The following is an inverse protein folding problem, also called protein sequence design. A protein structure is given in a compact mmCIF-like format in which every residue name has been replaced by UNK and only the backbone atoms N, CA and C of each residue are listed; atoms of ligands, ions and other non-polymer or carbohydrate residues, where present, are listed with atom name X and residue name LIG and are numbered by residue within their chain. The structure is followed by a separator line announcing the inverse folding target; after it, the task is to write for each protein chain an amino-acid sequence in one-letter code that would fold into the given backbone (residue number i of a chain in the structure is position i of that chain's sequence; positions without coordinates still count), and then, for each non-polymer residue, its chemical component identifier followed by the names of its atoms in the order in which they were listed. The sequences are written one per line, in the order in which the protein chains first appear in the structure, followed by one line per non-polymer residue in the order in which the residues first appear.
data_IF_927619390580
#
_entry.id   IF_927619390580
#
_cell.length_a   1.000
_cell.length_b   1.000
_cell.length_c   1.000
_cell.angle_alpha   90.00
_cell.angle_beta   90.00
_cell.angle_gamma   90.00
#
_symmetry.space_group_name_H-M   'P 1'
#
loop_
_entity.id
_entity.type
_entity.pdbx_description
1 polymer ?
#
# COMPACT_ATOMS: atom_id res chain seq x y z
N UNK A 1 45.44 -56.12 23.67
CA UNK A 1 44.31 -57.35 23.78
C UNK A 1 42.84 -57.12 23.40
N UNK A 2 41.91 -58.52 23.30
CA UNK A 2 40.65 -58.24 22.97
C UNK A 2 40.07 -57.07 24.12
N UNK A 3 39.86 -56.99 25.00
CA UNK A 3 39.58 -55.97 26.31
C UNK A 3 39.28 -54.70 25.82
N UNK A 4 41.30 -54.10 25.07
CA UNK A 4 41.55 -52.61 24.98
C UNK A 4 40.43 -52.18 23.52
N UNK A 5 41.00 -53.02 22.94
CA UNK A 5 39.71 -53.14 21.58
C UNK A 5 38.15 -52.65 21.91
N UNK A 6 37.92 -53.34 22.90
CA UNK A 6 36.76 -53.70 23.23
C UNK A 6 36.25 -52.26 23.76
N UNK A 7 37.33 -51.82 24.82
CA UNK A 7 37.28 -50.04 25.45
C UNK A 7 37.61 -49.07 24.48
N UNK A 8 38.21 -49.44 23.34
CA UNK A 8 38.08 -48.23 22.55
C UNK A 8 36.96 -47.96 21.93
N UNK A 9 35.97 -48.93 21.42
CA UNK A 9 34.90 -49.51 21.17
C UNK A 9 34.13 -48.30 21.52
N UNK A 10 33.96 -48.87 22.95
CA UNK A 10 32.71 -48.06 23.83
C UNK A 10 33.02 -46.95 24.17
N UNK A 11 34.17 -46.47 23.97
CA UNK A 11 34.65 -44.99 23.86
C UNK A 11 34.14 -44.17 22.56
N UNK A 12 34.20 -44.85 21.88
CA UNK A 12 33.64 -44.44 20.23
C UNK A 12 32.31 -44.29 20.14
N UNK A 13 31.03 -45.45 20.53
CA UNK A 13 30.17 -45.31 20.91
C UNK A 13 29.67 -44.77 21.96
N UNK A 14 30.34 -43.81 22.75
CA UNK A 14 29.59 -43.21 23.96
C UNK A 14 29.80 -41.87 23.35
N UNK A 15 30.97 -41.75 22.23
CA UNK A 15 30.94 -40.01 21.51
C UNK A 15 30.02 -39.59 20.51
N UNK A 16 30.19 -41.04 20.07
CA UNK A 16 29.06 -41.07 18.84
C UNK A 16 27.81 -40.27 19.69
N UNK A 17 27.11 -41.43 20.65
CA UNK A 17 25.80 -40.90 21.51
C UNK A 17 25.50 -39.66 21.73
N UNK A 18 27.15 -38.78 22.29
CA UNK A 18 26.62 -37.72 22.64
C UNK A 18 26.62 -36.59 21.45
N UNK A 19 27.50 -37.04 20.80
CA UNK A 19 27.10 -36.14 19.26
C UNK A 19 25.76 -36.29 18.56
N UNK A 20 24.81 -37.12 18.49
CA UNK A 20 24.01 -37.39 17.99
C UNK A 20 22.84 -36.72 18.99
N UNK A 21 23.08 -36.70 20.33
CA UNK A 21 22.08 -36.19 21.14
C UNK A 21 22.45 -34.72 21.08
N UNK A 22 23.52 -34.22 20.48
CA UNK A 22 23.83 -32.93 20.20
C UNK A 22 23.30 -32.27 19.15
N UNK A 23 23.47 -33.07 17.89
CA UNK A 23 23.08 -33.07 16.58
C UNK A 23 21.31 -32.57 16.73
N UNK A 24 20.78 -33.52 16.89
CA UNK A 24 19.33 -33.81 17.38
C UNK A 24 19.15 -32.48 18.22
N UNK A 25 19.34 -31.80 19.38
CA UNK A 25 19.27 -30.41 20.22
C UNK A 25 19.32 -29.30 18.91
N UNK A 26 20.32 -29.50 18.20
CA UNK A 26 20.56 -28.49 17.20
C UNK A 26 19.68 -28.19 16.13
N UNK A 27 18.89 -29.50 15.67
CA UNK A 27 17.98 -29.73 14.60
C UNK A 27 16.76 -29.11 15.11
N UNK A 28 16.50 -29.79 16.38
CA UNK A 28 14.85 -29.23 17.11
C UNK A 28 15.06 -27.19 16.90
N UNK A 29 16.30 -26.86 17.50
CA UNK A 29 16.52 -25.13 17.45
C UNK A 29 16.36 -24.92 16.26
N UNK A 30 16.55 -25.29 15.33
CA UNK A 30 16.59 -25.13 13.93
C UNK A 30 15.04 -24.81 13.13
N UNK A 31 14.74 -25.95 13.76
CA UNK A 31 13.38 -26.19 13.04
C UNK A 31 12.59 -24.82 14.06
N UNK A 32 12.72 -25.05 15.06
CA UNK A 32 12.05 -23.73 15.99
C UNK A 32 12.29 -22.32 15.16
N UNK A 33 13.29 -21.64 15.52
CA UNK A 33 13.61 -20.74 14.60
C UNK A 33 13.00 -21.02 13.03
N UNK A 34 13.26 -21.65 12.25
CA UNK A 34 12.68 -21.65 11.02
C UNK A 34 11.16 -21.17 11.05
N UNK A 35 9.86 -21.93 11.92
CA UNK A 35 9.08 -21.81 12.11
C UNK A 35 8.65 -20.42 12.21
N UNK A 36 9.52 -19.88 13.56
CA UNK A 36 9.12 -18.24 13.61
C UNK A 36 9.07 -17.19 12.76
N UNK A 37 10.66 -17.13 12.19
CA UNK A 37 10.92 -16.65 11.22
C UNK A 37 9.72 -16.66 9.86
N UNK A 38 9.64 -17.95 9.20
CA UNK A 38 8.39 -18.11 8.39
C UNK A 38 6.98 -17.24 9.18
N UNK A 39 6.47 -17.03 10.30
CA UNK A 39 5.67 -16.62 10.83
C UNK A 39 5.68 -15.61 10.96
N UNK A 40 6.72 -14.82 11.05
CA UNK A 40 6.95 -13.16 10.89
C UNK A 40 6.82 -12.82 9.86
N UNK A 41 7.44 -13.19 8.36
CA UNK A 41 7.68 -12.87 7.30
C UNK A 41 5.91 -12.94 6.94
N UNK A 42 4.95 -14.62 7.06
CA UNK A 42 3.68 -14.22 6.42
C UNK A 42 3.14 -12.64 7.27
N UNK A 43 3.34 -12.63 8.23
CA UNK A 43 2.76 -10.97 9.43
C UNK A 43 2.97 -10.10 8.48
N UNK A 44 4.21 -10.00 7.92
CA UNK A 44 4.80 -9.11 7.46
C UNK A 44 4.43 -8.72 5.72
N UNK A 45 3.89 -10.10 5.43
CA UNK A 45 2.99 -9.79 4.23
C UNK A 45 1.61 -9.81 4.11
N UNK A 46 1.01 -10.06 5.13
CA UNK A 46 -0.24 -9.79 5.29
C UNK A 46 -0.49 -8.20 5.87
N UNK A 47 0.25 -7.71 6.46
CA UNK A 47 0.37 -6.30 6.60
C UNK A 47 0.60 -5.54 5.22
N UNK A 48 1.46 -5.83 4.42
CA UNK A 48 1.92 -5.15 3.51
C UNK A 48 0.76 -5.21 2.59
N UNK A 49 0.17 -6.45 2.55
CA UNK A 49 -1.23 -6.64 1.34
C UNK A 49 -2.32 -5.74 2.19
N UNK A 50 -2.04 -5.40 3.26
CA UNK A 50 -3.64 -4.69 4.05
C UNK A 50 -3.42 -3.34 3.74
N UNK A 51 -2.15 -2.49 4.01
CA UNK A 51 -1.80 -1.20 3.85
C UNK A 51 -1.69 -1.17 1.80
N UNK A 52 -0.95 -1.97 1.06
CA UNK A 52 -1.69 -1.42 -0.06
C UNK A 52 -3.03 -1.87 -0.57
N UNK A 53 -4.23 -2.36 0.13
CA UNK A 53 -5.65 -2.25 -0.01
C UNK A 53 -6.10 -0.73 0.16
N UNK A 54 -5.43 -0.28 1.40
CA UNK A 54 -5.70 1.01 2.08
C UNK A 54 -5.54 1.92 1.54
N UNK A 55 -4.02 1.99 0.46
CA UNK A 55 -3.70 3.01 -0.42
C UNK A 55 -4.56 3.04 -1.59
N UNK A 56 -4.95 1.99 -2.36
CA UNK A 56 -6.17 1.46 -3.15
C UNK A 56 -7.14 2.12 -3.64
N UNK A 57 -7.83 1.98 -1.92
CA UNK A 57 -8.86 2.57 -1.73
C UNK A 57 -9.10 4.17 -1.14
N UNK A 58 -8.34 4.36 -0.67
CA UNK A 58 -7.83 6.00 -1.07
C UNK A 58 -7.60 6.60 -2.21
N UNK A 59 -6.66 6.18 -2.92
CA UNK A 59 -6.62 6.38 -3.84
C UNK A 59 -7.69 6.28 -4.90
N UNK A 60 -8.74 5.67 -4.96
CA UNK A 60 -9.99 5.21 -5.73
C UNK A 60 -10.81 6.60 -4.90
N UNK A 61 -11.17 6.50 -3.94
CA UNK A 61 -11.94 7.96 -3.21
C UNK A 61 -11.02 9.02 -3.77
N UNK A 62 -10.07 9.18 -3.68
CA UNK A 62 -9.67 10.76 -3.97
C UNK A 62 -9.52 11.21 -5.16
N UNK A 63 -9.63 10.22 -6.74
CA UNK A 63 -10.13 10.13 -7.64
C UNK A 63 -11.58 10.60 -7.74
N UNK A 64 -12.30 9.90 -7.04
CA UNK A 64 -13.45 10.30 -7.57
C UNK A 64 -13.92 11.59 -6.99
N UNK A 65 -13.34 11.88 -5.43
CA UNK A 65 -13.59 13.39 -5.16
C UNK A 65 -13.06 14.65 -6.24
N UNK A 66 -12.09 14.36 -6.79
CA UNK A 66 -11.33 14.87 -8.25
C UNK A 66 -12.12 15.30 -9.11
N UNK A 67 -13.08 13.85 -9.12
CA UNK A 67 -14.12 14.34 -10.50
C UNK A 67 -15.40 15.19 -10.13
N UNK A 68 -15.37 14.68 -9.32
CA UNK A 68 -16.69 15.82 -8.09
C UNK A 68 -16.49 17.00 -8.36
N UNK A 69 -15.39 17.38 -7.93
CA UNK A 69 -14.86 18.91 -7.89
C UNK A 69 -14.77 19.46 -9.43
N UNK A 70 -14.23 18.50 -10.16
CA UNK A 70 -14.21 19.16 -11.47
C UNK A 70 -15.74 19.34 -11.93
N UNK A 71 -16.39 18.86 -11.60
CA UNK A 71 -17.89 19.01 -11.94
C UNK A 71 -18.40 20.17 -11.32
N UNK A 72 -18.10 20.59 -10.49
CA UNK A 72 -18.82 21.89 -9.45
C UNK A 72 -18.33 22.87 -9.93
N UNK A 73 -16.86 22.71 -10.31
CA UNK A 73 -16.50 23.83 -11.43
C UNK A 73 -17.13 24.13 -12.52
N UNK A 74 -17.11 23.42 -13.03
CA UNK A 74 -18.09 23.33 -14.75
C UNK A 74 -19.49 24.09 -14.41
N UNK A 75 -20.07 23.19 -13.21
CA UNK A 75 -21.62 23.97 -12.90
C UNK A 75 -21.12 25.34 -12.37
N UNK A 76 -20.33 25.59 -12.19
CA UNK A 76 -20.10 27.09 -11.09
C UNK A 76 -19.97 27.87 -12.41
N UNK A 77 -19.04 27.94 -13.40
CA UNK A 77 -18.77 28.54 -14.71
C UNK A 77 -19.87 28.85 -15.38
N UNK A 78 -20.68 27.54 -15.49
CA UNK A 78 -21.88 27.79 -16.60
C UNK A 78 -23.10 28.38 -15.95
N UNK A 79 -23.36 29.09 -14.14
CA UNK A 79 -23.74 29.99 -13.41
C UNK A 79 -23.55 30.80 -13.45
N UNK A 80 -22.44 31.34 -13.51
CA UNK A 80 -21.63 32.52 -13.67
C UNK A 80 -21.66 33.26 -15.29
N UNK A 81 -21.42 32.50 -16.01
CA UNK A 81 -21.63 33.00 -17.90
C UNK A 81 -23.06 33.26 -17.87
N UNK A 82 -24.11 32.31 -17.41
CA UNK A 82 -25.72 32.90 -17.65
C UNK A 82 -25.72 33.71 -16.70
N UNK A 83 -24.86 34.25 -15.61
CA UNK A 83 -25.46 35.57 -14.78
C UNK A 83 -24.66 36.74 -15.95
N UNK A 84 -23.84 36.64 -16.20
CA UNK A 84 -23.11 37.67 -16.74
C UNK A 84 -23.79 38.47 -18.21
N UNK A 85 -24.67 37.08 -19.13
CA UNK A 85 -25.55 37.72 -19.94
C UNK A 85 -27.02 37.89 -19.52
N UNK A 86 -27.44 37.71 -18.47
CA UNK A 86 -28.63 38.50 -17.82
C UNK A 86 -28.16 39.86 -17.41
N UNK A 87 -27.19 40.25 -17.01
CA UNK A 87 -26.24 41.36 -16.60
C UNK A 87 -26.50 42.35 -17.58
N UNK A 88 -25.79 41.50 -18.84
CA UNK A 88 -25.35 42.32 -20.02
C UNK A 88 -27.38 42.56 -20.88
N UNK A 89 -28.07 41.63 -20.61
CA UNK A 89 -29.46 41.52 -20.97
C UNK A 89 -30.19 42.80 -20.03
N UNK A 90 -30.00 43.03 -18.89
CA UNK A 90 -30.86 43.69 -18.14
C UNK A 90 -30.07 45.47 -18.20
N UNK A 91 -28.41 45.43 -18.53
CA UNK A 91 -28.20 46.50 -19.22
C UNK A 91 -28.44 47.10 -19.98
N UNK A 92 -29.37 46.34 -21.33
CA UNK A 92 -29.71 47.18 -22.52
C UNK A 92 -31.36 47.54 -22.74
N UNK A 93 -31.86 47.67 -21.25
CA UNK A 93 -33.44 47.74 -20.77
C UNK A 93 -33.40 48.85 -19.74
N UNK A 94 -32.64 49.35 -19.63
CA UNK A 94 -32.65 50.59 -17.76
C UNK A 94 -32.50 51.35 -17.80
N UNK A 95 -33.12 52.20 -16.98
CA UNK A 95 -33.17 54.24 -16.84
C UNK A 95 -32.07 53.66 -15.59
N UNK A 96 -30.97 54.93 -15.60
CA UNK A 96 -29.86 54.79 -14.45
C UNK A 96 -31.01 55.10 -13.10
N UNK A 97 -30.18 54.27 -12.64
CA UNK A 97 -30.61 54.20 -10.56
C UNK A 97 -31.05 53.18 -10.19
N UNK A 98 -31.45 52.00 -10.42
CA UNK A 98 -32.04 51.02 -9.80
C UNK A 98 -31.74 49.53 -9.92
N UNK A 99 -31.38 48.91 -8.78
CA UNK A 99 -31.25 47.92 -8.76
C UNK A 99 -30.03 47.01 -9.06
N UNK A 100 -28.44 47.75 -9.38
CA UNK A 100 -27.64 47.05 -9.43
C UNK A 100 -26.79 45.94 -8.05
N UNK A 101 -27.16 46.56 -6.97
CA UNK A 101 -26.67 45.72 -5.69
C UNK A 101 -26.28 44.56 -5.62
N UNK A 102 -27.21 43.48 -5.78
CA UNK A 102 -27.15 41.98 -5.31
C UNK A 102 -27.39 41.48 -6.28
N UNK A 103 -27.01 41.44 -7.58
CA UNK A 103 -26.66 40.90 -8.50
C UNK A 103 -24.79 41.14 -8.47
N UNK A 104 -24.50 41.76 -8.56
CA UNK A 104 -23.06 42.03 -8.27
C UNK A 104 -22.87 40.91 -6.58
N UNK A 105 -23.32 40.94 -5.61
CA UNK A 105 -22.63 40.38 -4.56
C UNK A 105 -23.23 39.13 -5.00
N UNK A 106 -23.80 38.76 -5.89
CA UNK A 106 -23.97 37.15 -6.14
C UNK A 106 -22.73 36.75 -6.85
N UNK A 107 -22.56 37.57 -7.73
CA UNK A 107 -21.13 37.83 -8.91
C UNK A 107 -20.19 37.27 -8.05
N UNK A 108 -19.53 37.96 -7.30
CA UNK A 108 -18.72 37.83 -6.41
C UNK A 108 -18.49 36.79 -5.45
N UNK A 109 -19.43 36.43 -4.83
CA UNK A 109 -20.22 35.05 -4.34
C UNK A 109 -19.71 33.89 -5.26
N UNK A 110 -20.18 33.83 -6.09
CA UNK A 110 -19.67 32.51 -6.98
C UNK A 110 -18.41 32.62 -7.74
N UNK A 111 -17.05 33.90 -7.91
CA UNK A 111 -16.58 34.07 -7.87
C UNK A 111 -15.87 33.21 -6.89
N UNK A 112 -15.67 33.93 -5.69
CA UNK A 112 -15.10 33.57 -4.50
C UNK A 112 -15.42 31.63 -4.59
N UNK A 113 -16.69 31.24 -4.54
CA UNK A 113 -16.81 29.88 -4.50
C UNK A 113 -16.31 28.86 -5.64
N UNK A 114 -16.25 29.40 -6.79
CA UNK A 114 -15.24 28.92 -7.85
C UNK A 114 -13.89 28.95 -8.07
N UNK A 115 -13.30 30.06 -6.81
CA UNK A 115 -11.92 29.76 -6.56
C UNK A 115 -11.34 29.23 -5.48
N UNK A 116 -12.08 28.69 -4.57
CA UNK A 116 -12.16 27.61 -3.58
C UNK A 116 -12.21 26.51 -4.02
N UNK A 117 -13.08 25.90 -4.54
CA UNK A 117 -13.20 24.73 -5.80
C UNK A 117 -11.61 24.79 -7.06
N UNK A 118 -11.38 25.35 -7.55
CA UNK A 118 -9.97 25.66 -7.91
C UNK A 118 -9.07 24.92 -7.01
N UNK A 119 -9.23 25.91 -5.89
CA UNK A 119 -7.95 25.97 -4.95
C UNK A 119 -8.64 24.09 -4.44
N UNK A 120 -9.35 23.48 -4.21
CA UNK A 120 -9.73 22.28 -3.82
C UNK A 120 -9.44 21.48 -3.97
N UNK A 121 -9.49 21.28 -5.99
CA UNK A 121 -9.05 20.83 -7.34
C UNK A 121 -7.73 20.59 -7.13
N UNK A 122 -6.83 21.60 -6.91
CA UNK A 122 -5.13 21.37 -6.62
C UNK A 122 -4.69 20.60 -5.87
N UNK A 123 -5.33 20.70 -4.38
CA UNK A 123 -5.27 20.20 -3.23
C UNK A 123 -5.03 18.02 -3.87
N UNK A 124 -6.12 17.77 -3.90
CA UNK A 124 -6.51 16.60 -4.56
C UNK A 124 -6.42 16.34 -5.80
N UNK A 125 -5.64 16.50 -6.53
CA UNK A 125 -4.71 16.57 -7.69
C UNK A 125 -3.11 15.90 -6.93
N UNK A 126 -2.71 16.90 -5.68
CA UNK A 126 -1.36 16.76 -5.41
C UNK A 126 -1.70 15.33 -4.60
N UNK A 127 -2.97 15.19 -3.71
CA UNK A 127 -3.03 13.81 -2.75
C UNK A 127 -3.12 12.97 -4.12
N UNK A 128 -3.79 12.95 -5.04
CA UNK A 128 -3.88 11.95 -5.44
C UNK A 128 -2.34 11.37 -6.35
N UNK A 129 -1.49 12.69 -6.68
CA UNK A 129 -0.10 11.97 -7.00
C UNK A 129 0.21 10.83 -5.92
N UNK A 130 0.02 11.60 -4.64
CA UNK A 130 0.81 11.25 -3.46
C UNK A 130 0.27 9.66 -3.39
N UNK A 131 -1.32 9.46 -3.29
CA UNK A 131 -1.60 8.48 -2.93
C UNK A 131 -1.37 7.07 -4.04
N UNK A 132 -0.98 7.72 -5.53
CA UNK A 132 -0.46 7.29 -6.71
C UNK A 132 0.67 6.48 -6.43
N UNK A 133 1.69 7.22 -5.55
CA UNK A 133 2.91 6.56 -5.86
C UNK A 133 3.01 5.39 -4.44
N UNK A 134 2.54 5.84 -3.43
CA UNK A 134 2.36 5.02 -2.13
C UNK A 134 1.46 3.61 -3.09
N UNK A 135 0.56 3.28 -3.72
CA UNK A 135 -0.17 2.41 -4.19
C UNK A 135 0.89 1.44 -4.77
N UNK A 136 1.90 2.23 -5.81
CA UNK A 136 2.83 1.55 -6.45
C UNK A 136 4.51 1.17 -5.20
N UNK A 137 4.31 1.75 -4.29
CA UNK A 137 5.77 1.33 -3.27
C UNK A 137 4.84 -0.18 -2.60
N UNK A 138 3.59 0.15 -2.23
CA UNK A 138 3.53 -1.07 -1.32
C UNK A 138 3.19 -2.20 -2.15
N UNK A 139 2.66 -2.04 -3.63
CA UNK A 139 2.38 -2.91 -4.33
C UNK A 139 3.75 -3.57 -4.49
N UNK A 140 5.14 -3.23 -5.03
CA UNK A 140 6.27 -3.52 -5.49
C UNK A 140 6.67 -4.28 -3.92
N UNK A 141 6.55 -4.24 -2.99
CA UNK A 141 6.61 -4.53 -1.68
C UNK A 141 5.95 -5.38 -1.35
N UNK A 142 4.92 -5.93 -1.78
CA UNK A 142 4.31 -7.39 -1.66
C UNK A 142 4.27 -8.32 -2.23
N UNK A 143 4.64 -7.95 -3.80
CA UNK A 143 5.35 -8.46 -4.67
C UNK A 143 6.94 -8.96 -4.52
N UNK A 144 7.87 -8.23 -3.59
CA UNK A 144 9.24 -8.58 -3.55
C UNK A 144 8.88 -9.57 -2.62
N UNK A 145 8.15 -9.28 -1.65
CA UNK A 145 7.84 -10.37 -0.20
C UNK A 145 7.19 -11.95 -0.90
N UNK A 146 6.26 -11.39 -1.72
CA UNK A 146 5.57 -12.98 -2.30
C UNK A 146 7.00 -13.74 -2.83
N UNK A 147 7.62 -12.76 -3.91
CA UNK A 147 9.09 -13.52 -4.49
C UNK A 147 10.16 -14.33 -3.22
N UNK A 148 10.04 -13.17 -2.60
CA UNK A 148 11.14 -13.90 -1.05
C UNK A 148 10.84 -15.25 -0.45
N UNK A 149 10.06 -15.27 -0.13
CA UNK A 149 8.97 -16.47 0.40
C UNK A 149 8.77 -17.34 -0.53
N UNK A 150 8.64 -17.28 -1.93
CA UNK A 150 8.77 -18.46 -3.16
C UNK A 150 9.76 -19.05 -3.25
N UNK A 151 10.87 -18.25 -3.25
CA UNK A 151 12.32 -18.32 -3.11
C UNK A 151 13.01 -19.47 -2.18
N UNK A 152 12.81 -19.38 -0.93
CA UNK A 152 12.65 -19.93 0.32
C UNK A 152 12.30 -21.09 0.68
N UNK A 153 10.69 -21.05 -0.52
CA UNK A 153 9.67 -22.66 -0.64
C UNK A 153 10.69 -23.61 -1.50
N UNK A 154 11.07 -22.71 -2.39
CA UNK A 154 11.67 -23.59 -3.89
C UNK A 154 12.99 -24.19 -2.99
N UNK A 155 13.92 -23.15 -2.78
CA UNK A 155 15.58 -23.77 -1.37
C UNK A 155 14.95 -24.90 -0.54
N UNK A 156 14.28 -24.65 0.44
CA UNK A 156 13.69 -25.76 1.27
C UNK A 156 13.19 -27.46 0.72
N UNK A 157 12.35 -27.04 -0.63
CA UNK A 157 12.51 -28.01 -1.23
C UNK A 157 13.48 -29.05 -2.14
N UNK A 158 14.10 -28.38 -2.60
CA UNK A 158 15.62 -28.85 -3.27
C UNK A 158 16.10 -29.14 -1.91
N UNK A 159 16.52 -28.49 -1.17
CA UNK A 159 17.56 -29.25 0.07
C UNK A 159 16.71 -30.40 0.54
N UNK A 160 15.64 -30.81 0.59
CA UNK A 160 14.76 -32.00 1.14
C UNK A 160 14.85 -33.01 0.17
N UNK A 161 15.13 -32.43 -1.28
CA UNK A 161 14.61 -33.58 -2.15
C UNK A 161 16.12 -33.95 -2.22
N UNK A 162 17.64 -33.19 -2.06
CA UNK A 162 18.99 -33.68 -2.33
C UNK A 162 18.83 -34.76 -1.19
N UNK A 163 18.46 -34.70 0.32
CA UNK A 163 18.35 -34.94 1.64
C UNK A 163 17.73 -36.57 1.56
N UNK A 164 16.99 -36.65 0.37
CA UNK A 164 16.53 -37.73 0.31
C UNK A 164 16.36 -38.76 -0.39
N UNK A 165 17.81 -38.09 -1.44
CA UNK A 165 18.36 -38.73 -2.54
C UNK A 165 19.57 -39.57 -1.87
N UNK A 166 19.73 -38.99 -0.98
CA UNK A 166 21.34 -39.45 -0.14
C UNK A 166 20.84 -40.37 1.32
N UNK A 167 20.13 -40.26 1.57
CA UNK A 167 19.24 -41.41 2.38
C UNK A 167 18.87 -42.81 2.09
#
# INVERSE_FOLDING_TARGET
GETETRQRLNNQIEKLEREIAQLKKKLENEVEQRHTLSKNQDIHLLDAKRQCESEVNLHANTKELLKNAQKEIAALKQQLHNMEAQIASQSLQRAPGQGQSSIGEDVDDLVSRLRQSDDQVNDLKERLKTATSNVEQYRTMVVSLEESLNKEKQVTEEVRATVETRL
#
